data_IF_325860089357
#
_entry.id   IF_325860089357
#
_cell.length_a   1.000
_cell.length_b   1.000
_cell.length_c   1.000
_cell.angle_alpha   90.00
_cell.angle_beta   90.00
_cell.angle_gamma   90.00
#
_symmetry.space_group_name_H-M   'P 1'
#
loop_
_entity.id
_entity.type
_entity.pdbx_description
1 polymer ?
#
# COMPACT_ATOMS: atom_id res chain seq x y z
N UNK A 1 12.68 -1.67 -38.19
CA UNK A 1 12.52 -1.90 -36.96
C UNK A 1 12.51 -0.36 -36.49
N UNK A 2 11.48 0.28 -35.92
CA UNK A 2 11.48 2.09 -34.92
C UNK A 2 11.58 1.89 -33.44
N UNK A 3 12.41 2.20 -32.82
CA UNK A 3 13.24 2.35 -31.80
C UNK A 3 12.73 3.54 -31.27
N UNK A 4 12.21 3.45 -30.36
CA UNK A 4 11.72 4.61 -29.23
C UNK A 4 12.57 4.59 -28.01
N UNK A 5 12.75 6.07 -28.17
CA UNK A 5 13.76 6.20 -26.45
C UNK A 5 13.65 6.44 -25.53
N UNK A 6 11.67 6.06 -25.76
CA UNK A 6 10.99 6.14 -23.99
C UNK A 6 9.94 5.19 -24.35
N UNK A 7 9.42 4.39 -23.78
CA UNK A 7 8.84 3.32 -23.73
C UNK A 7 7.17 4.04 -23.16
N UNK A 8 7.23 5.47 -22.56
CA UNK A 8 5.93 5.62 -22.34
C UNK A 8 5.11 6.15 -23.62
N UNK A 9 5.84 6.73 -24.96
CA UNK A 9 5.55 7.33 -26.31
C UNK A 9 4.83 6.13 -26.84
N UNK A 10 5.41 4.62 -26.71
CA UNK A 10 4.60 3.61 -27.20
C UNK A 10 3.09 3.62 -27.61
N UNK A 11 2.37 4.25 -27.17
CA UNK A 11 1.01 4.10 -27.59
C UNK A 11 0.47 4.94 -28.63
N UNK A 12 1.35 6.38 -28.50
CA UNK A 12 1.08 7.53 -29.19
C UNK A 12 1.46 7.91 -30.45
N UNK A 13 2.95 7.11 -30.23
CA UNK A 13 3.60 7.02 -31.58
C UNK A 13 2.69 5.51 -32.43
N UNK A 14 2.33 4.67 -31.98
CA UNK A 14 1.38 4.04 -32.42
C UNK A 14 0.21 3.69 -33.29
N UNK A 15 -0.57 4.74 -32.24
CA UNK A 15 -1.74 5.37 -33.26
C UNK A 15 -1.46 6.47 -33.97
N UNK A 16 -0.32 7.49 -34.09
CA UNK A 16 -0.12 8.11 -34.98
C UNK A 16 0.62 7.31 -36.48
N UNK A 17 1.31 6.54 -36.06
CA UNK A 17 1.89 5.72 -37.42
C UNK A 17 0.44 4.61 -38.15
N UNK A 18 -0.32 3.99 -37.34
CA UNK A 18 -1.21 3.21 -37.67
C UNK A 18 -2.42 5.09 -38.38
N UNK A 19 -2.71 5.98 -38.09
CA UNK A 19 -3.05 6.83 -38.62
C UNK A 19 -2.44 7.24 -40.35
N UNK A 20 -1.29 7.28 -40.08
CA UNK A 20 0.02 7.32 -41.44
C UNK A 20 -0.18 6.59 -42.41
N UNK A 21 -0.15 4.93 -41.87
CA UNK A 21 -0.17 3.32 -42.93
C UNK A 21 -1.39 3.80 -43.47
N UNK A 22 -2.73 3.82 -42.61
CA UNK A 22 -3.77 4.39 -43.52
C UNK A 22 -3.82 4.90 -44.70
N UNK A 23 -3.88 6.30 -44.20
CA UNK A 23 -3.70 7.37 -45.36
C UNK A 23 -2.46 7.47 -46.36
N UNK A 24 -1.55 6.23 -45.89
CA UNK A 24 -0.32 6.20 -47.10
C UNK A 24 -0.87 4.56 -47.96
N UNK A 25 -2.33 3.85 -47.62
CA UNK A 25 -2.70 2.70 -47.89
C UNK A 25 -2.01 1.54 -47.91
N UNK A 26 -0.80 1.87 -46.68
CA UNK A 26 -0.14 0.55 -46.30
C UNK A 26 -0.52 -0.35 -45.32
N UNK A 27 -0.56 -1.63 -45.71
CA UNK A 27 -0.90 -2.88 -45.22
C UNK A 27 -0.37 -3.28 -43.98
N UNK A 28 0.29 -2.64 -43.18
CA UNK A 28 1.54 -2.86 -42.32
C UNK A 28 0.88 -2.67 -40.64
N UNK A 29 1.51 -4.45 -40.49
CA UNK A 29 0.78 -4.86 -39.21
C UNK A 29 1.79 -4.23 -38.18
N UNK A 30 1.31 -3.60 -37.35
CA UNK A 30 2.11 -2.83 -36.08
C UNK A 30 2.16 -3.51 -34.63
N UNK A 31 3.43 -4.05 -34.60
CA UNK A 31 3.21 -5.14 -33.17
C UNK A 31 4.33 -4.47 -32.18
N UNK A 32 4.14 -3.86 -31.52
CA UNK A 32 4.43 -3.48 -29.97
C UNK A 32 5.14 -4.47 -29.32
N UNK A 33 6.50 -3.98 -28.89
CA UNK A 33 7.77 -4.89 -28.13
C UNK A 33 6.72 -6.01 -26.73
N UNK A 34 5.38 -5.04 -26.86
CA UNK A 34 4.47 -5.18 -25.49
C UNK A 34 4.07 -6.72 -25.70
N UNK A 35 3.64 -6.89 -27.13
CA UNK A 35 3.19 -7.66 -28.21
C UNK A 35 3.93 -9.04 -28.35
N UNK A 36 4.98 -8.82 -28.99
CA UNK A 36 6.00 -9.34 -29.07
C UNK A 36 6.88 -10.24 -27.74
N UNK A 37 6.35 -9.66 -26.85
CA UNK A 37 6.90 -10.51 -25.29
C UNK A 37 6.00 -11.22 -24.70
N UNK A 38 4.71 -11.80 -24.50
CA UNK A 38 3.68 -12.27 -23.95
C UNK A 38 4.27 -13.12 -22.86
N UNK A 39 5.58 -13.79 -22.81
CA UNK A 39 6.03 -13.92 -21.62
C UNK A 39 6.33 -13.20 -20.26
N UNK A 40 7.23 -11.92 -20.75
CA UNK A 40 7.44 -11.02 -19.66
C UNK A 40 5.95 -10.19 -19.34
N UNK A 41 4.79 -10.38 -20.15
CA UNK A 41 3.75 -9.82 -19.26
C UNK A 41 3.22 -10.67 -18.80
N UNK A 42 3.12 -12.04 -18.77
CA UNK A 42 2.75 -13.11 -18.21
C UNK A 42 3.09 -13.49 -16.61
N UNK A 43 4.87 -13.16 -16.54
CA UNK A 43 5.77 -13.31 -15.35
C UNK A 43 5.31 -11.68 -14.73
N UNK A 44 5.12 -10.43 -15.71
CA UNK A 44 4.78 -9.58 -14.32
C UNK A 44 3.51 -9.74 -13.52
N UNK A 45 2.94 -9.97 -14.24
CA UNK A 45 1.01 -10.31 -14.29
C UNK A 45 1.46 -11.34 -13.14
N UNK A 46 1.70 -12.12 -13.04
CA UNK A 46 2.06 -13.13 -11.93
C UNK A 46 2.80 -12.85 -10.83
N UNK A 47 4.16 -12.04 -10.84
CA UNK A 47 4.53 -11.08 -9.63
C UNK A 47 3.45 -9.85 -8.96
N UNK A 48 2.93 -9.21 -10.05
CA UNK A 48 1.81 -8.04 -9.41
C UNK A 48 0.78 -9.05 -8.26
N UNK A 49 0.23 -10.31 -9.29
CA UNK A 49 -0.86 -10.97 -8.33
C UNK A 49 -0.18 -11.47 -7.01
N UNK A 50 0.66 -11.95 -7.10
CA UNK A 50 1.35 -12.67 -6.01
C UNK A 50 2.15 -11.74 -4.94
N UNK A 51 2.50 -10.14 -5.29
CA UNK A 51 2.24 -9.22 -3.79
C UNK A 51 1.24 -8.23 -3.94
N UNK A 52 0.02 -8.69 -4.79
CA UNK A 52 -1.06 -8.15 -4.78
C UNK A 52 -1.80 -8.87 -3.11
N UNK A 53 -1.20 -10.24 -3.22
CA UNK A 53 -1.88 -10.94 -1.94
C UNK A 53 -1.28 -11.08 -0.98
N UNK A 54 0.09 -10.65 -0.75
CA UNK A 54 0.97 -10.70 0.52
C UNK A 54 0.16 -8.45 0.83
N UNK A 55 0.29 -7.79 -0.13
CA UNK A 55 -0.60 -6.91 0.47
C UNK A 55 -1.84 -6.90 1.08
N UNK A 56 -2.66 -7.53 0.63
CA UNK A 56 -3.94 -7.97 1.24
C UNK A 56 -3.60 -8.50 2.65
N UNK A 57 -2.69 -9.62 2.98
CA UNK A 57 -2.27 -10.51 4.43
C UNK A 57 -2.05 -8.96 5.04
N UNK A 58 -0.87 -8.37 4.66
CA UNK A 58 -0.42 -7.27 5.53
C UNK A 58 -1.08 -6.46 5.75
N UNK A 59 -1.83 -5.71 5.11
CA UNK A 59 -3.10 -4.87 5.78
C UNK A 59 -3.89 -5.57 6.86
N UNK A 60 -4.60 -6.84 6.03
CA UNK A 60 -5.43 -7.39 7.25
C UNK A 60 -4.80 -8.20 8.91
N UNK A 61 -3.35 -8.17 8.98
CA UNK A 61 -2.33 -7.69 9.99
C UNK A 61 -2.20 -6.91 10.83
N UNK A 62 -2.04 -5.87 10.11
CA UNK A 62 -2.13 -4.36 10.26
C UNK A 62 -3.08 -3.46 11.28
N UNK A 63 -4.75 -3.84 10.45
CA UNK A 63 -5.77 -3.81 11.08
C UNK A 63 -6.13 -4.64 12.19
N UNK A 64 -5.90 -5.86 12.15
CA UNK A 64 -6.29 -6.56 13.71
C UNK A 64 -5.20 -6.28 14.74
N UNK A 65 -3.97 -6.02 14.52
CA UNK A 65 -3.09 -5.73 15.39
C UNK A 65 -3.36 -4.40 15.85
N UNK A 66 -3.44 -3.30 15.45
CA UNK A 66 -4.06 -1.92 15.67
C UNK A 66 -5.57 -1.74 16.78
N UNK A 67 -6.42 -3.09 16.10
CA UNK A 67 -7.80 -3.24 16.65
C UNK A 67 -7.37 -3.94 18.00
N UNK A 68 -6.75 -5.16 18.44
CA UNK A 68 -6.31 -5.43 19.87
C UNK A 68 -5.46 -4.44 20.52
N UNK A 69 -4.68 -3.62 19.95
CA UNK A 69 -4.27 -2.86 21.15
C UNK A 69 -4.94 -1.31 21.57
N UNK A 70 -5.77 -1.38 20.55
CA UNK A 70 -6.62 0.04 20.69
C UNK A 70 -7.89 -0.41 21.93
N UNK A 71 -8.47 -2.04 21.47
CA UNK A 71 -8.87 -2.64 22.34
C UNK A 71 -8.51 -2.65 23.74
N UNK A 72 -7.42 -3.14 23.73
CA UNK A 72 -6.91 -2.86 25.47
C UNK A 72 -6.67 -1.42 26.03
N UNK A 73 -6.34 -0.64 24.98
CA UNK A 73 -6.42 0.97 25.46
C UNK A 73 -7.11 1.13 26.08
N UNK A 74 -8.74 0.65 25.08
CA UNK A 74 -10.35 1.67 25.79
C UNK A 74 -10.55 1.03 26.90
N UNK A 75 -10.28 -0.61 27.46
CA UNK A 75 -10.25 -1.53 28.74
C UNK A 75 -9.31 -0.51 29.87
N UNK A 76 -8.61 -0.11 29.87
CA UNK A 76 -7.68 0.74 30.74
C UNK A 76 -8.44 1.99 31.05
N UNK A 77 -8.52 2.80 30.02
CA UNK A 77 -9.54 3.92 30.30
C UNK A 77 -10.93 4.11 30.51
N UNK A 78 -11.85 2.99 30.90
CA UNK A 78 -12.98 2.80 30.69
C UNK A 78 -13.56 3.83 31.72
N UNK A 79 -13.16 3.81 32.86
CA UNK A 79 -12.92 5.09 34.07
C UNK A 79 -13.00 6.68 33.38
N UNK A 80 -12.56 7.72 32.67
CA UNK A 80 -11.75 8.64 31.95
C UNK A 80 -13.00 8.71 31.31
N UNK A 81 -13.18 7.52 30.51
CA UNK A 81 -13.75 8.00 29.38
C UNK A 81 -15.72 7.94 29.93
N UNK A 82 -15.78 7.40 31.47
CA UNK A 82 -16.91 7.66 31.74
C UNK A 82 -16.99 8.84 32.67
N UNK A 83 -15.96 9.35 32.95
CA UNK A 83 -15.78 10.63 33.89
C UNK A 83 -16.06 11.97 32.49
N UNK A 84 -15.46 11.86 31.17
CA UNK A 84 -15.57 12.54 30.15
C UNK A 84 -16.82 12.90 29.74
N UNK A 85 -17.68 11.60 29.75
CA UNK A 85 -19.04 11.68 29.34
C UNK A 85 -20.14 12.07 30.64
N UNK A 86 -19.80 12.04 31.84
CA UNK A 86 -20.47 12.61 33.12
C UNK A 86 -19.89 14.03 33.29
N UNK A 87 -19.40 14.31 32.51
CA UNK A 87 -18.81 16.13 32.48
C UNK A 87 -19.55 16.45 30.88
N UNK A 88 -20.32 15.89 30.03
CA UNK A 88 -21.11 16.59 29.09
C UNK A 88 -20.48 15.75 27.67
N UNK A 89 -19.66 15.04 27.27
CA UNK A 89 -18.54 14.65 26.23
C UNK A 89 -19.56 14.07 25.98
N UNK A 90 -19.68 14.63 24.04
CA UNK A 90 -20.66 13.85 23.70
C UNK A 90 -19.77 12.70 22.52
N UNK A 91 -20.48 11.53 22.26
CA UNK A 91 -20.12 9.71 21.68
C UNK A 91 -19.07 10.51 20.54
N UNK A 92 -18.94 11.43 19.91
CA UNK A 92 -18.71 12.00 18.87
C UNK A 92 -17.40 12.91 19.20
N UNK A 93 -16.81 13.18 20.46
CA UNK A 93 -15.86 13.74 20.90
C UNK A 93 -14.84 12.43 21.53
N UNK A 94 -15.46 10.91 21.69
CA UNK A 94 -15.18 10.17 22.18
C UNK A 94 -14.41 9.32 20.62
N UNK A 95 -15.31 9.19 19.89
CA UNK A 95 -14.80 8.77 18.91
C UNK A 95 -13.19 9.49 17.72
N UNK A 96 -14.00 10.45 17.90
CA UNK A 96 -12.37 11.80 17.48
C UNK A 96 -11.69 11.22 18.35
N UNK A 97 -11.52 11.25 19.25
CA UNK A 97 -10.21 10.86 20.23
C UNK A 97 -9.62 10.02 19.30
N UNK A 98 -10.16 9.12 19.76
CA UNK A 98 -9.82 7.38 18.90
C UNK A 98 -8.94 7.17 17.52
N UNK A 99 -10.10 7.92 16.86
CA UNK A 99 -9.90 8.29 15.52
C UNK A 99 -8.43 8.94 15.35
N UNK A 100 -7.81 10.38 15.81
CA UNK A 100 -6.80 10.85 16.09
C UNK A 100 -5.80 9.80 16.22
N UNK A 101 -6.03 9.34 17.60
CA UNK A 101 -5.15 8.18 18.10
C UNK A 101 -4.19 6.95 17.14
N UNK A 102 -5.25 6.43 16.60
CA UNK A 102 -5.21 5.37 15.27
C UNK A 102 -4.37 6.27 13.99
N UNK A 103 -4.70 7.72 14.11
CA UNK A 103 -4.66 8.62 12.49
C UNK A 103 -2.93 8.71 13.36
N UNK A 104 -2.25 9.14 14.63
CA UNK A 104 -0.98 9.28 14.39
C UNK A 104 -0.22 7.87 14.77
N UNK A 105 -0.73 7.01 15.03
CA UNK A 105 -0.26 5.66 14.99
C UNK A 105 0.01 5.44 13.62
N UNK A 106 -0.96 5.74 12.73
CA UNK A 106 -0.82 5.26 11.51
C UNK A 106 0.69 6.01 10.64
N UNK A 107 0.69 7.31 11.15
CA UNK A 107 1.81 8.11 10.63
C UNK A 107 3.16 7.95 11.13
N UNK A 108 3.31 7.76 12.70
CA UNK A 108 4.37 7.23 12.90
C UNK A 108 5.24 5.80 12.25
N UNK A 109 3.89 5.18 12.24
CA UNK A 109 4.34 4.06 12.16
C UNK A 109 4.62 3.53 9.90
N UNK A 110 3.96 4.85 9.56
CA UNK A 110 4.13 5.11 8.07
C UNK A 110 5.69 5.60 7.72
N UNK A 111 5.95 6.37 8.88
CA UNK A 111 7.18 7.21 8.83
C UNK A 111 8.32 6.21 8.89
N UNK A 112 8.13 5.29 9.84
CA UNK A 112 9.27 4.85 10.43
C UNK A 112 9.04 3.89 9.50
N UNK A 113 7.96 3.06 8.96
CA UNK A 113 8.06 1.77 8.13
C UNK A 113 8.88 2.20 6.79
N UNK A 114 8.54 3.66 5.80
CA UNK A 114 9.59 4.46 4.78
C UNK A 114 10.71 3.96 5.78
N UNK A 115 11.61 4.53 6.76
CA UNK A 115 12.51 4.83 6.68
C UNK A 115 13.66 3.55 6.73
N UNK A 116 12.67 2.68 7.41
CA UNK A 116 12.78 1.16 7.41
C UNK A 116 13.47 0.30 6.20
N UNK A 117 12.50 0.60 5.51
CA UNK A 117 12.38 -0.02 3.82
C UNK A 117 13.46 0.42 2.95
N UNK A 118 13.70 2.13 3.18
CA UNK A 118 14.60 2.75 2.34
C UNK A 118 16.23 2.11 3.17
N UNK A 119 16.58 1.74 4.19
CA UNK A 119 17.41 1.33 4.49
C UNK A 119 17.92 -0.37 4.69
N UNK A 120 16.64 -0.89 4.43
CA UNK A 120 16.95 -2.41 3.98
C UNK A 120 17.20 -2.21 2.62
N UNK A 121 16.52 -1.69 1.28
CA UNK A 121 16.42 -1.39 0.19
C UNK A 121 17.84 -1.22 -0.10
N UNK A 122 18.82 0.03 0.57
CA UNK A 122 19.99 0.41 0.31
C UNK A 122 20.89 -0.36 0.48
N UNK A 123 20.84 -1.05 1.89
CA UNK A 123 21.76 -2.64 2.58
C UNK A 123 21.82 -3.62 1.52
N UNK A 124 20.45 -3.88 0.61
CA UNK A 124 20.61 -4.94 0.02
C UNK A 124 21.39 -4.57 -1.53
N UNK A 125 21.12 -3.09 -1.95
CA UNK A 125 21.64 -2.97 -3.22
C UNK A 125 23.42 -2.45 -2.99
N UNK A 126 23.73 -2.33 -1.84
CA UNK A 126 25.13 -2.69 -1.59
C UNK A 126 25.93 -3.57 -0.81
N UNK A 127 24.83 -5.15 -0.82
CA UNK A 127 25.34 -5.99 -0.95
C UNK A 127 25.27 -6.95 -2.03
N UNK A 128 25.37 -5.89 -3.32
CA UNK A 128 25.54 -6.44 -5.06
C UNK A 128 23.97 -7.09 -4.82
N UNK A 129 22.80 -6.08 -4.85
CA UNK A 129 21.56 -6.51 -5.24
C UNK A 129 21.09 -8.03 -5.28
N UNK A 130 19.85 -8.54 -5.43
CA UNK A 130 19.73 -9.53 -5.43
C UNK A 130 19.41 -10.12 -6.75
N UNK A 131 20.34 -11.64 -6.82
CA UNK A 131 19.80 -12.09 -8.13
C UNK A 131 19.25 -13.18 -8.57
N UNK A 132 18.80 -12.53 -9.78
CA UNK A 132 17.87 -13.12 -10.35
C UNK A 132 17.94 -13.98 -11.61
N UNK A 133 17.62 -15.52 -11.69
CA UNK A 133 18.03 -16.04 -12.80
C UNK A 133 17.47 -15.84 -14.27
N UNK A 134 18.30 -16.06 -15.19
CA UNK A 134 18.30 -15.55 -16.36
C UNK A 134 16.90 -16.23 -16.68
N UNK A 135 16.12 -15.12 -17.18
CA UNK A 135 14.86 -14.42 -17.99
C UNK A 135 15.01 -15.89 -19.28
N UNK A 136 13.83 -16.53 -20.17
CA UNK A 136 13.94 -17.21 -20.98
C UNK A 136 14.07 -16.16 -22.34
N UNK A 137 15.27 -16.47 -22.60
CA UNK A 137 16.10 -16.03 -24.07
C UNK A 137 17.44 -15.17 -23.53
N UNK A 138 17.78 -15.06 -22.31
CA UNK A 138 18.85 -14.54 -21.74
C UNK A 138 19.87 -16.18 -21.04
N UNK A 139 21.16 -15.95 -21.27
CA UNK A 139 21.96 -17.53 -20.83
C UNK A 139 22.64 -16.76 -19.49
N UNK A 140 22.39 -15.73 -18.81
CA UNK A 140 23.49 -15.09 -17.81
C UNK A 140 22.37 -14.30 -16.99
N UNK A 141 22.05 -14.43 -15.82
CA UNK A 141 21.54 -14.11 -14.50
C UNK A 141 22.14 -12.91 -14.33
N UNK A 142 21.48 -11.92 -13.72
CA UNK A 142 21.06 -10.41 -13.11
C UNK A 142 21.35 -10.03 -12.13
N UNK A 143 22.10 -9.40 -11.42
CA UNK A 143 21.69 -8.66 -10.26
C UNK A 143 20.48 -7.76 -10.42
N UNK A 144 19.25 -7.89 -9.72
CA UNK A 144 18.68 -6.68 -9.43
C UNK A 144 18.98 -5.93 -8.29
N UNK A 145 18.72 -4.57 -8.61
CA UNK A 145 18.98 -3.42 -7.26
C UNK A 145 17.13 -2.77 -7.15
N UNK A 146 17.42 -2.71 -6.13
CA UNK A 146 16.00 -1.68 -5.33
C UNK A 146 16.24 -0.76 -5.91
N UNK A 147 14.93 0.25 -7.09
CA UNK A 147 14.69 1.41 -7.09
C UNK A 147 13.71 1.89 -6.38
N UNK A 148 14.16 2.87 -5.93
CA UNK A 148 13.34 3.46 -4.41
C UNK A 148 12.79 4.74 -5.68
N UNK A 149 11.38 4.54 -5.40
CA UNK A 149 10.25 5.55 -6.34
C UNK A 149 9.59 5.86 -5.49
N UNK A 150 9.73 7.21 -5.68
CA UNK A 150 8.68 8.34 -4.52
C UNK A 150 7.45 7.87 -4.97
N UNK A 151 6.78 8.06 -5.68
CA UNK A 151 5.21 7.45 -6.18
C UNK A 151 4.89 6.44 -4.88
N UNK A 152 5.81 5.39 -4.95
CA UNK A 152 5.34 4.11 -4.59
C UNK A 152 5.61 4.63 -2.99
N UNK A 153 6.15 5.41 -2.21
CA UNK A 153 6.82 5.67 -1.20
C UNK A 153 5.12 6.35 -0.30
N UNK A 154 4.55 7.53 -1.18
CA UNK A 154 3.46 8.35 -1.01
C UNK A 154 2.87 7.16 -0.90
N UNK A 155 2.23 6.35 -2.16
CA UNK A 155 1.30 5.45 -1.96
C UNK A 155 0.96 4.30 -0.85
N UNK A 156 2.23 4.08 -0.18
CA UNK A 156 2.65 3.18 0.77
C UNK A 156 2.59 3.87 2.10
N UNK A 157 2.91 5.32 2.41
CA UNK A 157 2.42 5.78 3.51
C UNK A 157 0.96 6.52 3.45
N UNK A 158 0.25 6.57 2.46
CA UNK A 158 -1.27 6.44 2.16
C UNK A 158 -1.88 6.09 2.85
N UNK A 159 -1.48 4.32 1.87
CA UNK A 159 -2.41 3.27 2.14
C UNK A 159 -2.05 3.11 3.81
N UNK A 160 -1.17 2.86 4.37
CA UNK A 160 -0.78 2.74 6.04
C UNK A 160 -1.57 3.66 6.96
N UNK A 161 -1.67 4.78 6.42
CA UNK A 161 -2.51 6.04 7.09
C UNK A 161 -4.11 5.58 7.82
N UNK A 162 -4.63 5.23 6.25
CA UNK A 162 -5.79 5.10 5.62
C UNK A 162 -6.41 3.69 6.66
N UNK A 163 -5.76 3.15 6.15
CA UNK A 163 -5.68 1.13 7.06
C UNK A 163 -5.54 1.22 8.73
N UNK A 164 -4.64 2.26 8.93
CA UNK A 164 -4.79 2.85 10.00
C UNK A 164 -5.80 3.09 11.30
N UNK A 165 -6.43 4.45 10.43
CA UNK A 165 -7.43 5.19 10.80
C UNK A 165 -8.80 4.41 10.50
N UNK A 166 -8.42 3.30 9.66
CA UNK A 166 -10.16 2.73 9.44
C UNK A 166 -9.96 1.08 10.49
N UNK A 167 -8.69 0.99 10.89
CA UNK A 167 -8.95 -0.55 11.95
C UNK A 167 -9.27 0.10 13.25
N UNK A 168 -8.93 1.39 13.46
CA UNK A 168 -9.22 2.15 14.97
C UNK A 168 -10.36 2.88 15.34
N UNK A 169 -11.52 2.25 13.83
CA UNK A 169 -13.37 2.72 14.11
C UNK A 169 -13.83 1.53 14.60
N UNK A 170 -13.46 0.47 14.97
CA UNK A 170 -14.05 -0.57 15.12
C UNK A 170 -14.12 -0.30 16.87
N UNK A 171 -12.66 -0.27 17.33
CA UNK A 171 -12.79 -0.28 18.89
C UNK A 171 -13.10 1.10 19.25
N UNK A 172 -12.64 1.90 18.41
CA UNK A 172 -13.51 3.46 19.00
C UNK A 172 -14.93 3.09 19.10
N UNK A 173 -15.89 2.57 18.40
CA UNK A 173 -17.38 2.13 18.41
C UNK A 173 -17.54 1.64 19.62
N UNK A 174 -16.79 0.88 19.74
CA UNK A 174 -17.19 0.11 21.21
C UNK A 174 -16.83 0.60 22.24
N UNK A 175 -15.85 1.22 22.77
CA UNK A 175 -15.69 2.42 23.72
C UNK A 175 -16.88 3.56 23.80
N UNK A 176 -17.74 3.87 22.50
CA UNK A 176 -18.66 4.37 23.33
C UNK A 176 -20.16 3.91 23.48
N UNK A 177 -19.57 2.34 23.39
CA UNK A 177 -20.74 1.36 23.58
C UNK A 177 -20.46 1.05 25.31
N UNK A 178 -19.59 0.96 25.53
CA UNK A 178 -19.01 0.44 26.79
C UNK A 178 -19.04 1.00 28.09
N UNK A 179 -19.20 2.42 27.81
CA UNK A 179 -18.85 3.46 28.47
C UNK A 179 -20.79 4.21 29.00
N UNK A 180 -21.43 3.16 28.69
CA UNK A 180 -23.02 3.15 29.18
C UNK A 180 -23.46 2.03 30.60
N UNK A 181 -22.62 1.44 29.88
CA UNK A 181 -23.53 -0.35 30.19
C UNK A 181 -22.79 -0.52 31.40
N UNK A 182 -21.30 -0.56 31.30
CA UNK A 182 -20.72 -1.19 32.83
C UNK A 182 -20.35 0.11 33.66
N UNK A 183 -20.35 1.56 33.58
CA UNK A 183 -20.35 2.25 34.80
C UNK A 183 -21.45 2.39 35.37
N UNK A 184 -22.42 1.70 35.04
CA UNK A 184 -23.31 1.25 36.88
C UNK A 184 -23.55 0.60 37.13
N UNK A 185 -22.71 -0.94 36.15
CA UNK A 185 -22.64 -2.27 37.16
C UNK A 185 -21.66 -2.58 38.14
N UNK A 186 -21.09 -1.62 38.41
CA UNK A 186 -19.46 -1.92 38.93
C UNK A 186 -19.70 -1.24 40.63
N UNK A 187 -20.58 -1.24 41.51
CA UNK A 187 -20.52 -1.66 43.00
C UNK A 187 -19.53 -2.41 43.55
#
# INVERSE_FOLDING_TARGET
MLLLDKTEHTQEVTQQLNLLFKEKGLDLELKTWSELAPFYQAVVRLYNGMFGVVKVIIAILVLFSIANTMTMSVFERVKEIGTLRAIGTKKSGILKLFLWEGFLIGIIGAVLGIITGILVAQGINLCGGIYISPPPGMTTGYNALILIVPGVLLYSFLSTVVISTISSLYPALRATRLSIVESLGHN
#
